data_IF_234281391031
#
_entry.id   IF_234281391031
#
_cell.length_a   1.000
_cell.length_b   1.000
_cell.length_c   1.000
_cell.angle_alpha   90.00
_cell.angle_beta   90.00
_cell.angle_gamma   90.00
#
_symmetry.space_group_name_H-M   'P 1'
#
loop_
_entity.id
_entity.type
_entity.pdbx_description
1 polymer ?
#
# COMPACT_ATOMS: atom_id res chain seq x y z
N UNK A 1 -10.15 -16.91 9.46
CA UNK A 1 -10.44 -16.25 8.19
C UNK A 1 -9.79 -14.96 8.77
N UNK A 2 -9.24 -14.41 9.97
CA UNK A 2 -8.53 -13.07 9.97
C UNK A 2 -7.49 -13.90 11.61
N UNK A 3 -6.96 -12.84 11.81
CA UNK A 3 -5.50 -12.60 12.68
C UNK A 3 -5.96 -11.16 13.64
N UNK A 4 -6.06 -11.40 15.38
CA UNK A 4 -6.13 -9.86 15.94
C UNK A 4 -4.50 -9.71 15.99
N UNK A 5 -4.33 -8.72 16.15
CA UNK A 5 -3.71 -8.02 16.17
C UNK A 5 -3.11 -7.53 17.58
N UNK A 6 -2.71 -7.97 18.43
CA UNK A 6 -2.03 -7.47 20.08
C UNK A 6 -1.46 -6.66 20.68
N UNK A 7 -0.54 -6.40 19.31
CA UNK A 7 0.66 -5.82 19.77
C UNK A 7 0.48 -4.24 19.58
N UNK A 8 -0.95 -3.78 19.38
CA UNK A 8 -1.33 -2.07 18.49
C UNK A 8 -1.86 -1.83 20.02
N UNK A 9 -1.42 -0.14 20.82
CA UNK A 9 -2.05 0.40 20.94
C UNK A 9 -2.92 1.60 20.09
N UNK A 10 -3.71 0.34 19.35
CA UNK A 10 -4.43 1.27 18.45
C UNK A 10 -5.16 2.65 19.44
N UNK A 11 -5.27 3.52 18.97
CA UNK A 11 -5.71 4.86 19.52
C UNK A 11 -7.51 4.02 19.11
N UNK A 12 -8.19 3.90 19.87
CA UNK A 12 -9.53 3.24 19.43
C UNK A 12 -10.54 4.48 19.17
N UNK A 13 -10.54 4.22 17.57
CA UNK A 13 -11.16 5.22 16.76
C UNK A 13 -12.97 5.93 17.17
N UNK A 14 -13.56 7.24 17.10
CA UNK A 14 -14.11 7.78 17.92
C UNK A 14 -15.38 7.11 17.15
N UNK A 15 -16.54 7.11 18.01
CA UNK A 15 -17.45 6.83 17.34
C UNK A 15 -18.14 7.74 16.09
N UNK A 16 -18.40 7.19 14.97
CA UNK A 16 -18.45 8.12 13.82
C UNK A 16 -17.05 7.97 13.17
N UNK A 17 -16.19 7.70 13.43
CA UNK A 17 -14.80 7.84 12.53
C UNK A 17 -14.78 6.73 11.44
N UNK A 18 -14.87 6.81 9.92
CA UNK A 18 -14.27 6.02 9.18
C UNK A 18 -13.47 5.08 9.65
N UNK A 19 -14.02 3.70 9.20
CA UNK A 19 -13.20 2.55 9.15
C UNK A 19 -11.81 2.14 8.81
N UNK A 20 -10.55 2.57 9.57
CA UNK A 20 -9.27 2.37 8.70
C UNK A 20 -9.52 1.17 7.89
N UNK A 21 -9.22 1.07 6.57
CA UNK A 21 -8.94 -0.34 6.02
C UNK A 21 -7.51 -0.42 5.44
N UNK A 22 -6.36 -0.72 5.54
CA UNK A 22 -5.15 -0.22 4.77
C UNK A 22 -4.82 -1.75 4.10
N UNK A 23 -4.23 -1.59 2.89
CA UNK A 23 -3.22 -2.65 2.21
C UNK A 23 -1.73 -2.30 2.41
N UNK A 24 -0.89 -4.12 3.31
CA UNK A 24 0.19 -3.92 2.88
C UNK A 24 0.28 -4.50 1.94
N UNK A 25 1.33 -3.93 0.79
CA UNK A 25 1.68 -4.41 -0.43
C UNK A 25 3.55 -3.76 -0.67
N UNK A 26 3.72 -4.23 -2.22
CA UNK A 26 4.46 -4.06 -2.93
C UNK A 26 4.49 -4.09 -4.41
N UNK A 27 5.07 -3.06 -5.00
CA UNK A 27 5.42 -3.11 -6.17
C UNK A 27 6.11 -4.08 -7.01
N UNK A 28 7.20 -4.71 -6.14
CA UNK A 28 7.84 -5.49 -6.39
C UNK A 28 7.24 -7.58 -6.39
N UNK A 29 5.27 -7.21 -5.85
CA UNK A 29 5.07 -8.63 -5.89
C UNK A 29 4.12 -8.65 -6.95
N UNK A 30 4.13 -9.88 -7.17
CA UNK A 30 3.21 -10.26 -8.41
C UNK A 30 1.55 -10.58 -8.12
N UNK A 31 2.13 -11.16 -6.24
CA UNK A 31 0.04 -11.09 -5.72
C UNK A 31 -0.47 -9.97 -5.69
N UNK A 32 0.32 -9.12 -5.21
CA UNK A 32 -0.62 -7.83 -5.43
C UNK A 32 -0.65 -7.43 -6.58
N UNK A 33 0.05 -7.31 -7.47
CA UNK A 33 -0.17 -6.96 -9.09
C UNK A 33 -1.81 -7.48 -9.49
N UNK A 34 -1.42 -8.91 -9.34
CA UNK A 34 -2.52 -9.57 -9.40
C UNK A 34 -3.95 -9.18 -8.98
N UNK A 35 -3.89 -9.00 -7.54
CA UNK A 35 -4.77 -8.78 -6.72
C UNK A 35 -4.81 -7.23 -6.77
N UNK A 36 -4.26 -5.97 -7.23
CA UNK A 36 -5.01 -4.71 -7.48
C UNK A 36 -6.25 -4.90 -8.43
N UNK A 37 -6.36 -4.85 -9.11
CA UNK A 37 -7.83 -5.11 -10.24
C UNK A 37 -9.03 -4.76 -9.03
N UNK A 38 -9.03 -6.35 -8.48
CA UNK A 38 -10.41 -6.52 -7.67
C UNK A 38 -10.15 -5.37 -6.28
N UNK A 39 -9.00 -5.29 -5.81
CA UNK A 39 -9.04 -4.60 -4.25
C UNK A 39 -9.29 -2.60 -5.09
N UNK A 40 -8.91 -2.27 -6.31
CA UNK A 40 -9.48 -1.17 -6.88
C UNK A 40 -11.24 -1.19 -7.14
N UNK A 41 -11.80 -2.32 -8.02
CA UNK A 41 -13.04 -2.38 -7.84
C UNK A 41 -13.86 -2.46 -6.17
N UNK A 42 -13.20 -3.12 -5.04
CA UNK A 42 -13.77 -2.89 -3.95
C UNK A 42 -13.67 -1.56 -3.44
N UNK A 43 -12.40 -0.73 -3.81
CA UNK A 43 -12.48 0.10 -3.07
C UNK A 43 -13.47 1.66 -3.54
N UNK A 44 -13.69 1.22 -5.16
CA UNK A 44 -14.53 2.19 -5.89
C UNK A 44 -15.91 2.04 -5.15
N UNK A 45 -16.54 0.66 -4.28
CA UNK A 45 -17.71 0.40 -4.19
C UNK A 45 -18.04 1.00 -2.50
N UNK A 46 -16.55 1.12 -1.99
CA UNK A 46 -17.12 1.98 -0.94
C UNK A 46 -17.69 3.27 -0.37
N UNK A 47 -17.95 3.07 0.71
CA UNK A 47 -18.94 4.60 0.98
C UNK A 47 -17.75 5.65 2.53
N UNK A 48 -18.49 6.36 2.27
CA UNK A 48 -17.72 7.63 3.27
C UNK A 48 -17.34 7.00 5.06
N UNK A 49 -17.91 5.68 5.07
CA UNK A 49 -17.49 4.53 6.46
C UNK A 49 -16.45 4.33 6.33
N UNK A 50 -15.46 3.80 5.34
CA UNK A 50 -14.07 3.22 5.01
C UNK A 50 -12.97 3.92 4.69
N UNK A 51 -12.21 4.65 5.17
CA UNK A 51 -10.85 5.11 5.06
C UNK A 51 -10.04 4.13 4.39
N UNK A 52 -9.89 4.21 3.20
CA UNK A 52 -8.62 3.28 2.77
C UNK A 52 -7.09 3.57 2.19
N UNK A 53 -6.17 2.86 2.68
CA UNK A 53 -4.77 3.21 2.47
C UNK A 53 -3.95 2.47 1.78
N UNK A 54 -2.87 2.54 1.61
CA UNK A 54 -1.99 1.77 0.79
C UNK A 54 -0.49 1.92 1.84
N UNK A 55 0.13 0.85 2.85
CA UNK A 55 1.30 0.65 3.23
C UNK A 55 2.29 -0.44 2.68
N UNK A 56 3.76 0.71 2.20
CA UNK A 56 4.41 -0.47 1.45
C UNK A 56 5.08 -0.99 2.30
N UNK A 57 5.39 -2.93 2.11
CA UNK A 57 6.32 -3.42 2.83
C UNK A 57 7.13 -3.28 2.74
N UNK A 58 8.27 -3.18 3.31
CA UNK A 58 9.93 -3.28 3.80
C UNK A 58 10.74 -4.39 3.94
N UNK A 59 10.54 -5.47 3.09
CA UNK A 59 11.53 -6.72 3.42
C UNK A 59 12.74 -6.90 3.15
N UNK A 60 13.65 -5.77 2.28
CA UNK A 60 14.44 -6.50 1.67
C UNK A 60 14.89 -4.80 1.28
N UNK A 61 16.25 -4.72 0.98
CA UNK A 61 16.58 -4.13 0.63
C UNK A 61 16.29 -3.50 -1.23
N UNK A 62 15.37 -4.37 -1.83
CA UNK A 62 14.66 -3.81 -2.99
C UNK A 62 13.70 -2.92 -2.88
N UNK A 63 12.97 -4.02 -1.98
CA UNK A 63 11.30 -3.29 -1.12
C UNK A 63 11.19 -2.18 -0.59
N UNK A 64 12.71 -1.94 -0.26
CA UNK A 64 13.13 -0.45 0.62
C UNK A 64 13.05 0.76 -0.84
N UNK A 65 13.34 0.22 -1.59
CA UNK A 65 14.02 1.04 -2.71
C UNK A 65 12.52 1.36 -3.44
N UNK A 66 11.27 0.08 -3.76
CA UNK A 66 10.44 0.37 -4.02
C UNK A 66 9.13 1.35 -3.20
N UNK A 67 9.26 0.94 -1.81
CA UNK A 67 8.41 1.63 -1.13
C UNK A 67 8.95 3.23 -1.12
N UNK A 68 10.31 3.58 -1.40
CA UNK A 68 10.92 5.42 -1.51
C UNK A 68 10.14 5.45 -2.88
N UNK A 69 10.03 4.75 -4.33
CA UNK A 69 9.27 5.76 -5.51
C UNK A 69 7.85 5.48 -4.93
N UNK A 70 7.28 4.70 -4.16
CA UNK A 70 5.89 4.91 -3.51
C UNK A 70 5.82 6.32 -2.83
N UNK A 71 6.41 6.69 -1.69
CA UNK A 71 6.12 7.93 -1.11
C UNK A 71 6.63 8.85 -2.00
N UNK A 72 7.61 8.62 -2.97
CA UNK A 72 8.26 9.83 -3.96
C UNK A 72 6.69 10.84 -4.66
N UNK A 73 6.17 9.06 -4.89
CA UNK A 73 4.77 9.55 -5.55
C UNK A 73 3.69 10.21 -5.20
N UNK A 74 3.41 9.76 -3.71
CA UNK A 74 2.87 10.27 -2.73
C UNK A 74 3.26 11.87 -2.23
N UNK A 75 4.00 12.21 -2.07
CA UNK A 75 5.00 13.05 -1.26
C UNK A 75 4.57 14.10 -2.84
N UNK A 76 4.54 13.97 -4.23
CA UNK A 76 4.50 14.48 -5.26
C UNK A 76 2.91 14.83 -5.85
N UNK A 77 2.02 14.13 -4.72
CA UNK A 77 0.86 14.07 -5.13
C UNK A 77 0.26 13.26 -6.48
N UNK A 78 0.86 12.19 -6.88
CA UNK A 78 0.36 11.67 -8.07
C UNK A 78 0.37 10.07 -8.05
N UNK A 79 0.51 9.49 -6.49
CA UNK A 79 0.48 8.76 -6.41
C UNK A 79 -0.82 7.82 -6.93
N UNK A 80 -2.05 8.16 -7.53
CA UNK A 80 -3.20 7.34 -7.55
C UNK A 80 -2.76 6.48 -9.19
N UNK A 81 -2.52 8.22 -9.62
CA UNK A 81 -2.17 7.99 -11.17
C UNK A 81 -0.88 6.83 -11.67
N UNK A 82 0.56 6.99 -11.04
CA UNK A 82 1.43 6.34 -10.62
C UNK A 82 0.81 4.98 -10.42
N UNK A 83 0.19 4.59 -9.78
CA UNK A 83 -0.05 3.28 -9.31
C UNK A 83 0.02 1.89 -10.23
N UNK A 84 -0.90 2.00 -11.03
CA UNK A 84 -1.00 1.27 -12.04
C UNK A 84 0.12 0.80 -13.23
N UNK A 85 0.65 2.06 -13.57
CA UNK A 85 1.77 2.40 -14.28
C UNK A 85 3.18 1.56 -13.38
N UNK A 86 3.31 1.72 -12.16
CA UNK A 86 4.65 1.41 -11.42
C UNK A 86 4.24 -0.04 -11.81
N UNK A 87 2.96 -0.66 -11.34
CA UNK A 87 3.09 -2.30 -11.50
C UNK A 87 3.09 -2.82 -12.63
N UNK A 88 2.59 -1.89 -13.58
CA UNK A 88 3.18 -2.24 -15.33
C UNK A 88 4.21 -2.39 -15.83
N UNK A 89 5.03 -1.42 -15.39
CA UNK A 89 6.12 -0.73 -15.21
C UNK A 89 7.04 -2.18 -15.16
N UNK A 90 6.86 -2.54 -13.52
CA UNK A 90 7.71 -3.58 -13.55
C UNK A 90 7.24 -4.95 -13.74
N UNK A 91 6.77 -5.31 -13.52
CA UNK A 91 5.81 -7.24 -14.08
C UNK A 91 5.33 -7.31 -15.67
N UNK A 92 5.20 -6.09 -16.48
CA UNK A 92 4.89 -6.49 -17.73
C UNK A 92 6.08 -5.53 -18.56
N UNK A 93 6.41 -4.32 -18.54
CA UNK A 93 7.12 -4.32 -19.34
C UNK A 93 8.93 -4.52 -19.15
N UNK A 94 8.92 -5.19 -17.38
CA UNK A 94 10.05 -5.64 -16.63
C UNK A 94 11.63 -4.48 -16.71
N UNK A 95 11.07 -3.23 -16.70
CA UNK A 95 11.95 -2.29 -16.43
C UNK A 95 12.78 -2.46 -15.20
N UNK A 96 13.74 -1.27 -15.54
CA UNK A 96 15.13 -1.50 -14.30
C UNK A 96 14.56 -0.14 -13.49
N UNK A 97 13.88 -0.43 -12.43
CA UNK A 97 13.34 0.86 -11.40
C UNK A 97 14.29 1.27 -10.70
N UNK A 98 15.51 0.46 -10.65
CA UNK A 98 16.67 0.93 -10.17
C UNK A 98 17.21 1.89 -10.30
N UNK A 99 17.41 2.22 -11.90
CA UNK A 99 17.59 3.01 -12.55
C UNK A 99 17.01 4.71 -12.39
N UNK A 100 17.42 5.92 -12.03
CA UNK A 100 16.79 6.95 -11.48
C UNK A 100 16.21 7.91 -12.70
N UNK A 101 16.94 7.83 -13.99
CA UNK A 101 16.69 7.98 -15.34
C UNK A 101 15.83 7.43 -15.71
N UNK A 102 15.76 5.96 -15.81
CA UNK A 102 14.02 5.23 -16.28
C UNK A 102 12.93 5.74 -15.19
N UNK A 103 12.91 5.51 -14.30
CA UNK A 103 12.62 6.10 -13.09
C UNK A 103 11.53 7.64 -13.74
N UNK A 104 12.47 9.05 -13.26
CA UNK A 104 12.17 9.93 -13.74
C UNK A 104 10.89 10.13 -15.34
N UNK A 105 11.82 9.37 -16.20
CA UNK A 105 10.96 9.37 -17.25
C UNK A 105 9.81 8.74 -17.02
N UNK A 106 9.86 7.45 -16.09
CA UNK A 106 8.52 6.92 -16.13
C UNK A 106 6.95 7.79 -15.43
N UNK A 107 7.81 8.99 -14.37
CA UNK A 107 7.14 9.91 -13.71
C UNK A 107 6.73 11.12 -14.70
N UNK A 108 7.70 11.44 -15.84
CA UNK A 108 7.00 12.57 -16.59
C UNK A 108 6.36 12.16 -17.56
N UNK A 109 6.40 10.66 -18.25
CA UNK A 109 5.48 9.84 -19.28
C UNK A 109 4.21 9.99 -18.80
N UNK A 110 3.74 9.28 -17.52
CA UNK A 110 2.69 8.61 -16.74
C UNK A 110 2.13 10.28 -16.14
N UNK A 111 3.00 10.78 -15.54
CA UNK A 111 2.28 12.03 -14.57
C UNK A 111 2.67 13.52 -15.03
N UNK A 112 3.39 13.45 -15.74
CA UNK A 112 4.09 15.05 -16.40
C UNK A 112 4.73 15.55 -15.29
N UNK A 113 5.45 14.62 -13.99
CA UNK A 113 6.36 15.30 -13.54
C UNK A 113 8.11 15.68 -14.17
N UNK A 114 8.33 16.62 -14.08
CA UNK A 114 9.82 16.91 -14.18
C UNK A 114 10.62 16.31 -13.66
N UNK A 115 11.64 15.82 -14.30
CA UNK A 115 12.90 15.53 -13.55
C UNK A 115 13.46 15.95 -12.53
N UNK A 116 13.87 17.33 -12.32
CA UNK A 116 13.88 17.98 -11.33
C UNK A 116 13.18 17.90 -10.12
N UNK A 117 11.94 17.74 -10.42
CA UNK A 117 10.31 17.73 -8.92
C UNK A 117 10.55 16.28 -8.41
N UNK A 118 10.62 15.16 -9.40
CA UNK A 118 11.18 13.47 -9.32
C UNK A 118 12.19 13.64 -8.52
N UNK A 119 13.58 14.28 -8.63
CA UNK A 119 14.99 14.10 -8.14
C UNK A 119 14.97 14.36 -6.59
N UNK A 120 14.43 16.01 -6.32
CA UNK A 120 14.34 16.61 -5.39
C UNK A 120 13.13 16.20 -4.43
N UNK A 121 12.14 15.68 -4.84
CA UNK A 121 11.12 14.88 -4.13
C UNK A 121 11.75 12.88 -3.86
N UNK A 122 12.64 12.42 -4.38
CA UNK A 122 13.23 11.44 -4.32
C UNK A 122 14.38 11.95 -3.32
N UNK A 123 14.83 12.24 -3.07
CA UNK A 123 15.89 12.32 -2.17
C UNK A 123 15.17 13.02 -1.00
N UNK A 124 14.70 13.63 -0.71
CA UNK A 124 13.56 14.54 0.38
C UNK A 124 13.94 13.38 1.50
N UNK A 125 14.29 14.12 2.67
CA UNK A 125 14.35 13.63 3.64
C UNK A 125 12.78 12.76 4.20
N UNK A 126 11.55 13.39 4.25
CA UNK A 126 10.32 13.41 4.14
C UNK A 126 9.79 11.70 3.30
N UNK A 127 10.71 11.70 2.42
CA UNK A 127 10.66 10.58 1.45
C UNK A 127 11.42 9.10 2.70
N UNK A 128 12.58 9.47 3.14
CA UNK A 128 13.22 8.25 3.52
C UNK A 128 12.45 8.16 5.17
N UNK A 129 12.07 8.66 5.54
CA UNK A 129 11.18 9.06 7.11
C UNK A 129 10.14 8.16 6.94
N UNK A 130 9.07 8.64 5.60
CA UNK A 130 8.42 7.70 5.27
C UNK A 130 8.61 6.02 5.74
N UNK A 131 9.52 5.62 4.42
CA UNK A 131 10.13 4.53 4.72
C UNK A 131 10.37 3.68 5.73
N UNK A 132 11.11 4.26 6.94
CA UNK A 132 11.64 3.94 8.08
C UNK A 132 10.38 3.84 8.62
N UNK A 133 9.37 4.64 8.97
CA UNK A 133 7.84 4.45 9.57
C UNK A 133 7.07 3.38 8.60
N UNK A 134 7.38 3.00 7.50
CA UNK A 134 6.56 1.99 7.25
C UNK A 134 7.16 0.76 7.44
N UNK A 135 8.26 0.52 7.48
CA UNK A 135 9.04 -0.77 8.27
C UNK A 135 8.80 -0.99 9.24
N UNK A 136 8.78 -0.12 10.07
CA UNK A 136 8.19 -0.02 11.24
C UNK A 136 6.83 -0.35 11.93
N UNK A 137 6.16 0.13 11.31
CA UNK A 137 4.75 -0.02 11.23
C UNK A 137 4.08 -1.18 10.90
N UNK A 138 5.02 -2.08 9.63
CA UNK A 138 4.42 -3.35 9.34
C UNK A 138 5.05 -4.74 10.24
N UNK A 139 6.01 -4.11 10.60
CA UNK A 139 6.65 -5.12 11.82
C UNK A 139 6.15 -5.00 12.96
N UNK A 140 5.32 -3.93 13.19
CA UNK A 140 4.48 -3.77 14.67
C UNK A 140 2.97 -4.39 14.22
N UNK A 141 2.57 -4.24 13.04
CA UNK A 141 1.23 -5.55 12.62
C UNK A 141 1.52 -6.86 12.66
N UNK A 142 2.92 -7.00 12.96
CA UNK A 142 3.82 -8.82 12.42
C UNK A 142 2.99 -9.48 11.10
N UNK A 143 3.29 -8.58 9.84
CA UNK A 143 3.18 -8.74 8.45
C UNK A 143 4.17 -9.77 8.14
N UNK A 144 4.26 -10.44 7.58
CA UNK A 144 5.55 -11.54 7.14
C UNK A 144 5.18 -12.22 5.32
N UNK A 145 4.02 -11.44 5.00
CA UNK A 145 3.89 -12.02 3.42
C UNK A 145 2.82 -10.57 2.91
N UNK A 146 2.88 -10.64 1.77
CA UNK A 146 1.68 -9.82 0.96
C UNK A 146 0.82 -10.43 -0.06
N UNK A 147 0.14 -9.34 -0.27
CA UNK A 147 -0.99 -8.55 0.03
C UNK A 147 -1.81 -8.91 1.70
N UNK A 148 -1.36 -8.40 2.53
CA UNK A 148 -2.59 -8.05 3.70
C UNK A 148 -3.02 -6.89 3.88
N UNK A 149 -4.33 -7.19 4.56
CA UNK A 149 -5.03 -6.25 4.72
C UNK A 149 -5.43 -5.83 6.48
N UNK A 150 -5.19 -4.84 6.91
CA UNK A 150 -5.26 -4.73 8.13
C UNK A 150 -6.49 -3.30 8.29
N UNK A 151 -7.21 -3.76 9.16
CA UNK A 151 -8.87 -3.42 9.60
C UNK A 151 -8.25 -2.70 10.87
N UNK A 152 -8.63 -1.19 10.50
CA UNK A 152 -8.62 -0.74 12.38
C UNK A 152 -7.36 -0.28 12.74
N UNK A 153 -6.21 -1.17 12.51
CA UNK A 153 -5.15 -1.98 12.91
C UNK A 153 -4.89 -2.78 13.63
N UNK A 154 -6.62 -3.41 14.36
CA UNK A 154 -6.81 -4.32 15.23
C UNK A 154 -6.67 -5.66 14.25
N UNK A 155 -6.93 -5.75 13.21
CA UNK A 155 -7.14 -7.28 12.17
C UNK A 155 -6.24 -7.30 11.41
N UNK A 156 -5.84 -8.19 11.33
CA UNK A 156 -4.91 -8.94 9.78
C UNK A 156 -5.34 -10.07 9.22
N UNK A 157 -5.81 -9.74 7.44
CA UNK A 157 -6.56 -10.61 6.86
C UNK A 157 -5.36 -10.90 5.83
N UNK A 158 -5.01 -12.01 5.56
CA UNK A 158 -4.00 -12.65 4.48
C UNK A 158 -4.73 -13.46 3.41
N UNK A 159 -4.40 -13.68 2.28
CA UNK A 159 -4.93 -14.52 1.46
C UNK A 159 -4.94 -15.89 1.81
N UNK A 160 -4.07 -16.16 2.71
CA UNK A 160 -3.52 -17.74 3.52
C UNK A 160 -4.78 -17.86 4.73
N UNK A 161 -5.46 -17.02 5.42
CA UNK A 161 -6.02 -16.50 6.67
C UNK A 161 -7.18 -16.81 5.87
N UNK A 162 -8.32 -15.94 4.62
CA UNK A 162 -9.10 -15.98 4.20
C UNK A 162 -9.61 -16.90 3.21
N UNK A 163 -8.67 -17.58 2.19
CA UNK A 163 -8.49 -18.60 1.71
C UNK A 163 -8.03 -18.40 0.03
N UNK A 164 -8.04 -17.32 -0.43
CA UNK A 164 -7.11 -16.50 -1.38
C UNK A 164 -7.17 -15.15 -0.98
N UNK A 165 -6.16 -14.48 -2.13
CA UNK A 165 -6.41 -13.16 -2.15
C UNK A 165 -7.64 -12.30 -2.16
N UNK A 166 -8.61 -12.72 -3.21
CA UNK A 166 -9.94 -12.27 -3.75
C UNK A 166 -10.52 -12.56 -2.26
N UNK A 167 -10.67 -13.70 -1.55
CA UNK A 167 -11.19 -13.76 -0.18
C UNK A 167 -11.33 -12.89 0.40
N UNK A 168 -9.77 -12.11 0.85
CA UNK A 168 -9.76 -10.98 2.01
C UNK A 168 -10.64 -9.87 1.79
N UNK A 169 -11.24 -9.64 0.79
CA UNK A 169 -11.89 -8.69 0.76
C UNK A 169 -13.58 -8.40 1.25
N UNK A 170 -13.84 -10.01 1.14
CA UNK A 170 -15.27 -10.19 1.88
C UNK A 170 -14.91 -10.36 3.39
N UNK A 171 -14.04 -10.68 4.14
CA UNK A 171 -13.66 -10.89 5.33
C UNK A 171 -13.27 -9.80 5.92
N UNK A 172 -12.57 -8.65 4.70
CA UNK A 172 -12.86 -7.34 5.22
C UNK A 172 -13.86 -6.12 5.20
N UNK A 173 -14.87 -6.66 4.63
CA UNK A 173 -16.42 -6.49 4.57
C UNK A 173 -17.17 -6.89 5.81
N UNK A 174 -16.89 -7.77 6.29
CA UNK A 174 -17.22 -8.36 7.44
C UNK A 174 -16.71 -7.69 8.38
N UNK A 175 -15.60 -7.19 8.81
CA UNK A 175 -14.86 -6.65 9.95
C UNK A 175 -15.38 -5.06 9.51
N UNK A 176 -15.66 -4.34 8.71
CA UNK A 176 -15.83 -3.14 8.54
C UNK A 176 -17.14 -3.03 8.98
N UNK A 177 -18.35 -3.73 9.11
CA UNK A 177 -19.18 -3.77 9.17
C UNK A 177 -19.72 -3.95 10.91
N UNK A 178 -18.77 -4.83 11.50
CA UNK A 178 -18.33 -5.31 12.77
C UNK A 178 -18.03 -4.02 13.56
N UNK A 179 -17.17 -3.37 13.20
CA UNK A 179 -16.17 -2.21 12.94
C UNK A 179 -17.15 -0.91 13.52
N UNK A 180 -17.74 -0.50 12.49
CA UNK A 180 -19.21 0.25 12.32
C UNK A 180 -20.01 0.41 13.52
N UNK A 181 -20.16 -0.75 14.31
CA UNK A 181 -21.22 -0.44 15.25
C UNK A 181 -20.29 0.16 16.66
#
# INVERSE_FOLDING_TARGET
>A
HYQRIDSVTAERPKAGDPVEVQEIFSYGCIHCYSFDPELSRWQQRQTEGVAFSRLPAVFSPEWDLLARIFYTAEVLGVGAQLHEPLFEAIHVQRLNVGDETVLARLFEDEAGVKEDDFRAAYEAFSVRSRVLKARGKVRTYGVTGVPTMIVNGKYRVSGRTAGSNVAMLEVVDFLVAKEAQ
#
